data_IF_235244712117
#
_entry.id   IF_235244712117
#
_cell.length_a   1.000
_cell.length_b   1.000
_cell.length_c   1.000
_cell.angle_alpha   90.00
_cell.angle_beta   90.00
_cell.angle_gamma   90.00
#
_symmetry.space_group_name_H-M   'P 1'
#
loop_
_entity.id
_entity.type
_entity.pdbx_description
1 polymer ?
#
# COMPACT_ATOMS: atom_id res chain seq x y z
N UNK A 1 19.48 10.69 -2.83
CA UNK A 1 18.92 9.46 -2.09
C UNK A 1 18.92 9.50 -0.66
N UNK A 2 20.17 9.03 -0.27
CA UNK A 2 20.43 8.66 1.20
C UNK A 2 20.11 9.73 2.31
N UNK A 3 20.54 11.35 1.97
CA UNK A 3 19.29 11.92 2.65
C UNK A 3 17.72 12.26 3.02
N UNK A 4 17.42 11.60 1.56
CA UNK A 4 16.09 11.66 1.85
C UNK A 4 15.33 10.52 2.45
N UNK A 5 16.20 9.01 2.20
CA UNK A 5 16.07 8.25 3.47
C UNK A 5 16.39 8.32 4.90
N UNK A 6 17.24 9.48 5.08
CA UNK A 6 17.29 9.70 6.96
C UNK A 6 16.21 10.68 6.99
N UNK A 7 15.58 11.13 5.77
CA UNK A 7 14.20 11.82 6.21
C UNK A 7 13.00 11.28 6.55
N UNK A 8 12.82 10.32 6.39
CA UNK A 8 11.94 9.18 6.65
C UNK A 8 12.13 7.96 7.64
N UNK A 9 13.58 8.33 7.84
CA UNK A 9 13.69 7.17 9.23
C UNK A 9 13.42 8.11 10.34
N UNK A 10 13.64 9.57 10.26
CA UNK A 10 13.82 10.02 11.09
C UNK A 10 12.27 10.57 11.73
N UNK A 11 11.18 10.05 11.10
CA UNK A 11 9.83 10.25 11.94
C UNK A 11 8.99 9.41 12.30
N UNK A 12 10.43 7.74 12.42
CA UNK A 12 9.63 6.75 12.87
C UNK A 12 9.98 6.42 14.55
N UNK A 13 10.96 7.85 14.88
CA UNK A 13 11.44 6.91 16.17
C UNK A 13 10.67 7.76 17.55
N UNK A 14 9.42 8.14 17.16
CA UNK A 14 8.95 8.92 18.44
C UNK A 14 7.31 8.46 18.71
N UNK A 15 7.05 7.31 18.12
CA UNK A 15 5.44 7.24 18.92
C UNK A 15 5.50 6.01 19.07
N UNK A 16 5.01 5.88 20.44
CA UNK A 16 4.42 4.29 21.77
C UNK A 16 2.84 4.70 21.35
N UNK A 17 2.49 5.66 21.01
CA UNK A 17 0.87 5.79 20.97
C UNK A 17 0.54 6.66 19.84
N UNK A 18 -0.50 6.70 18.92
CA UNK A 18 -0.04 8.14 17.60
C UNK A 18 -1.71 7.94 17.74
N UNK A 19 -1.85 9.63 17.79
CA UNK A 19 -3.46 9.95 17.47
C UNK A 19 -3.41 10.25 16.15
N UNK A 20 -4.72 10.27 15.91
CA UNK A 20 -5.42 10.03 14.55
C UNK A 20 -5.00 11.32 13.78
N UNK A 21 -4.06 12.62 14.21
CA UNK A 21 -4.07 13.68 13.71
C UNK A 21 -2.30 13.31 13.26
N UNK A 22 -1.66 12.71 14.40
CA UNK A 22 -0.01 11.90 14.03
C UNK A 22 -0.12 11.33 13.01
N UNK A 23 -1.36 10.12 12.40
CA UNK A 23 -1.50 9.01 11.47
C UNK A 23 -1.80 9.73 10.35
N UNK A 24 -2.61 10.79 10.79
CA UNK A 24 -3.12 11.53 9.25
C UNK A 24 -1.79 12.63 8.91
N UNK A 25 -1.30 13.55 9.63
CA UNK A 25 0.26 13.74 9.25
C UNK A 25 1.40 12.98 8.81
N UNK A 26 1.26 11.89 9.11
CA UNK A 26 2.23 10.59 8.38
C UNK A 26 1.90 10.27 7.11
N UNK A 27 0.77 10.14 7.33
CA UNK A 27 -0.16 9.83 5.31
C UNK A 27 0.19 10.81 4.59
N UNK A 28 -0.30 12.52 4.92
CA UNK A 28 0.25 13.44 4.50
C UNK A 28 1.74 13.63 3.99
N UNK A 29 2.63 13.53 4.91
CA UNK A 29 3.95 13.70 4.29
C UNK A 29 4.13 12.55 3.53
N UNK A 30 3.89 11.22 3.89
CA UNK A 30 4.71 10.20 2.80
C UNK A 30 4.04 11.14 1.55
N UNK A 31 2.59 11.04 1.24
CA UNK A 31 2.08 11.54 0.20
C UNK A 31 3.09 12.58 -0.64
N UNK A 32 3.01 13.44 0.42
CA UNK A 32 3.71 14.95 0.00
C UNK A 32 5.35 14.24 -0.45
N UNK A 33 6.13 13.73 0.06
CA UNK A 33 7.47 13.64 0.06
C UNK A 33 7.81 12.79 -1.10
N UNK A 34 6.90 11.89 -1.49
CA UNK A 34 6.66 11.04 -2.37
C UNK A 34 6.39 11.56 -3.98
N UNK A 35 5.21 11.86 -4.03
CA UNK A 35 4.74 12.91 -4.92
C UNK A 35 5.41 14.22 -5.52
N UNK A 36 6.16 14.83 -4.38
CA UNK A 36 7.39 15.96 -4.46
C UNK A 36 8.08 15.62 -5.26
N UNK A 37 9.12 14.50 -4.79
CA UNK A 37 10.26 14.34 -4.91
C UNK A 37 10.09 13.32 -6.10
N UNK A 38 9.24 12.56 -6.47
CA UNK A 38 9.13 11.72 -7.42
C UNK A 38 8.80 12.64 -9.12
N UNK A 39 7.94 13.56 -8.59
CA UNK A 39 7.51 14.76 -9.83
C UNK A 39 8.71 15.47 -10.04
N UNK A 40 9.63 15.90 -9.22
CA UNK A 40 10.91 16.60 -9.21
C UNK A 40 12.22 15.85 -10.37
N UNK A 41 11.53 14.37 -10.07
CA UNK A 41 12.84 13.58 -10.83
C UNK A 41 12.09 13.27 -12.26
N UNK A 42 11.14 13.03 -11.94
CA UNK A 42 10.11 13.25 -13.29
C UNK A 42 10.19 14.10 -14.55
N UNK A 43 10.44 15.65 -14.00
CA UNK A 43 10.14 16.61 -14.46
C UNK A 43 10.41 16.59 -15.92
N UNK A 44 9.71 17.72 -16.37
CA UNK A 44 10.37 17.71 -18.14
C UNK A 44 11.33 18.85 -18.28
N UNK A 45 12.34 18.59 -19.53
CA UNK A 45 13.51 19.40 -19.30
C UNK A 45 13.07 21.06 -19.13
N UNK A 46 11.97 21.54 -19.69
CA UNK A 46 11.48 22.32 -19.88
C UNK A 46 10.98 23.47 -18.11
N UNK A 47 10.54 21.88 -17.20
CA UNK A 47 10.12 22.72 -15.81
C UNK A 47 11.03 22.72 -14.60
N UNK A 48 11.19 23.76 -14.19
CA UNK A 48 12.03 24.19 -12.99
C UNK A 48 11.79 23.18 -11.94
N UNK A 49 12.27 22.95 -11.04
CA UNK A 49 12.98 22.06 -10.26
C UNK A 49 11.58 22.08 -8.98
N UNK A 50 11.55 23.58 -8.39
CA UNK A 50 10.72 23.71 -7.68
C UNK A 50 9.27 23.47 -7.75
N UNK A 51 8.67 24.16 -8.86
CA UNK A 51 7.49 23.94 -9.51
C UNK A 51 7.41 22.42 -9.60
N UNK A 52 7.51 21.63 -10.12
CA UNK A 52 7.85 20.13 -10.20
C UNK A 52 7.88 19.38 -8.97
N UNK A 53 8.46 20.03 -8.07
CA UNK A 53 8.32 19.82 -6.41
C UNK A 53 6.90 20.07 -5.76
N UNK A 54 6.63 21.38 -6.08
CA UNK A 54 5.26 22.07 -5.48
C UNK A 54 4.24 21.23 -6.29
N UNK A 55 4.22 20.97 -7.13
CA UNK A 55 3.12 20.31 -8.04
C UNK A 55 2.60 18.88 -7.62
N UNK A 56 4.07 18.19 -7.38
CA UNK A 56 3.85 16.57 -6.75
C UNK A 56 3.13 16.64 -5.50
N UNK A 57 3.96 17.69 -4.57
CA UNK A 57 3.66 17.97 -3.36
C UNK A 57 2.12 17.88 -2.92
N UNK A 58 1.60 18.92 -3.58
CA UNK A 58 -0.17 19.01 -3.52
C UNK A 58 -0.58 18.04 -3.76
N UNK A 59 -0.49 17.10 -4.68
CA UNK A 59 -0.71 16.25 -5.30
C UNK A 59 -1.12 15.12 -4.24
N UNK A 60 0.43 14.59 -3.89
CA UNK A 60 0.86 13.44 -2.68
C UNK A 60 -0.15 14.03 -1.49
N UNK A 61 -0.40 15.32 -1.34
CA UNK A 61 -0.93 15.53 0.00
C UNK A 61 -2.60 15.06 0.00
N UNK A 62 -3.10 15.75 -1.40
CA UNK A 62 -4.61 14.66 -1.05
C UNK A 62 -4.58 13.40 -1.49
N UNK A 63 -3.43 12.88 -2.58
CA UNK A 63 -3.68 11.10 -2.21
C UNK A 63 -3.06 10.93 -0.64
N UNK A 64 -2.58 11.65 -0.05
CA UNK A 64 -2.46 11.17 1.66
C UNK A 64 -3.25 11.41 2.48
N UNK A 65 -4.67 12.43 2.12
CA UNK A 65 -5.52 12.65 2.68
C UNK A 65 -6.72 11.36 2.27
N UNK A 66 -6.80 11.14 0.99
CA UNK A 66 -7.49 9.75 0.92
C UNK A 66 -7.03 8.70 1.15
N UNK A 67 -5.69 8.11 1.98
CA UNK A 67 -4.95 6.89 2.62
C UNK A 67 -5.26 7.10 3.78
N UNK A 68 -5.22 7.97 4.30
CA UNK A 68 -5.89 8.11 5.91
C UNK A 68 -7.30 8.37 5.93
N UNK A 69 -8.37 8.49 4.92
CA UNK A 69 -9.56 8.60 5.04
C UNK A 69 -10.12 7.31 4.67
N UNK A 70 -9.58 6.24 3.91
CA UNK A 70 -9.61 4.76 3.69
C UNK A 70 -9.23 3.88 5.11
N UNK A 71 -8.47 3.74 5.52
CA UNK A 71 -8.66 3.59 6.60
C UNK A 71 -9.20 3.84 7.76
N UNK A 72 -9.45 5.46 8.33
CA UNK A 72 -11.05 5.28 9.28
C UNK A 72 -12.00 4.35 8.65
N UNK A 73 -12.17 4.58 7.08
CA UNK A 73 -13.62 3.77 6.89
C UNK A 73 -13.60 2.43 7.13
N UNK A 74 -12.34 1.90 6.98
CA UNK A 74 -11.88 0.32 7.19
C UNK A 74 -12.33 -0.10 8.31
N UNK A 75 -12.24 0.88 9.50
CA UNK A 75 -12.28 0.86 11.00
C UNK A 75 -13.72 0.26 10.99
N UNK A 76 -14.48 1.24 10.54
CA UNK A 76 -16.14 1.00 10.79
C UNK A 76 -16.91 -0.41 10.09
N UNK A 77 -16.20 -0.98 9.68
CA UNK A 77 -16.37 -2.76 9.14
C UNK A 77 -16.50 -3.87 10.63
N UNK A 78 -17.79 -3.69 11.06
CA UNK A 78 -18.17 -4.41 12.04
C UNK A 78 -18.92 -5.96 12.24
N UNK A 79 -19.26 -5.87 10.29
CA UNK A 79 -19.72 -7.58 9.90
C UNK A 79 -19.10 -7.72 8.23
N UNK A 80 -19.80 -8.89 7.90
CA UNK A 80 -19.58 -9.14 6.55
C UNK A 80 -20.71 -9.04 5.74
N UNK A 81 -22.02 -8.41 6.26
CA UNK A 81 -23.07 -7.60 5.45
C UNK A 81 -22.56 -5.97 5.01
N UNK A 82 -21.46 -5.40 5.82
CA UNK A 82 -21.20 -4.41 5.06
C UNK A 82 -19.54 -4.00 4.63
N UNK A 83 -19.96 -5.22 3.63
CA UNK A 83 -18.91 -4.99 2.68
C UNK A 83 -18.85 -4.31 1.76
N UNK A 84 -20.03 -3.27 1.77
CA UNK A 84 -20.11 -1.91 1.14
C UNK A 84 -19.32 -0.95 1.57
N UNK A 85 -18.63 -0.71 3.06
CA UNK A 85 -17.89 -0.08 3.48
C UNK A 85 -15.94 -0.73 3.24
N UNK A 86 -16.09 -1.58 3.09
CA UNK A 86 -14.93 -2.53 2.71
C UNK A 86 -14.53 -2.08 1.53
N UNK A 87 -15.56 -2.43 0.60
CA UNK A 87 -15.05 -1.78 -0.95
C UNK A 87 -14.88 -0.04 -1.15
N UNK A 88 -15.90 0.32 -0.26
CA UNK A 88 -15.53 1.57 -0.48
C UNK A 88 -14.33 2.48 0.01
N UNK A 89 -14.00 1.90 1.18
CA UNK A 89 -12.53 2.36 1.44
C UNK A 89 -11.37 1.92 0.86
N UNK A 90 -11.86 0.58 0.03
CA UNK A 90 -10.68 0.18 -0.68
C UNK A 90 -10.43 0.98 -1.99
N UNK A 91 -11.47 1.24 -2.53
CA UNK A 91 -11.37 2.23 -3.97
C UNK A 91 -10.92 3.69 -3.53
N UNK A 92 -11.19 4.16 -2.34
CA UNK A 92 -10.82 5.33 -1.70
C UNK A 92 -9.23 5.12 -1.34
N UNK A 93 -9.03 4.59 -0.92
CA UNK A 93 -7.41 3.89 -0.98
C UNK A 93 -6.66 3.37 -2.01
N UNK A 94 -6.85 3.16 -3.19
CA UNK A 94 -6.24 2.57 -4.50
C UNK A 94 -6.39 3.78 -5.37
N UNK A 95 -7.58 4.76 -4.91
CA UNK A 95 -7.44 6.37 -6.13
C UNK A 95 -6.18 6.98 -5.07
N UNK A 96 -6.40 6.85 -3.51
CA UNK A 96 -5.18 7.94 -3.19
C UNK A 96 -3.79 7.50 -3.26
N UNK A 97 -3.26 6.18 -3.34
CA UNK A 97 -2.21 5.40 -3.80
C UNK A 97 -1.92 6.42 -5.36
N UNK A 98 -3.19 6.12 -6.19
CA UNK A 98 -2.86 6.16 -7.89
C UNK A 98 -2.65 7.52 -7.82
N UNK A 99 -3.11 8.64 -7.28
CA UNK A 99 -2.92 9.93 -7.08
C UNK A 99 -1.11 10.18 -6.90
N UNK A 100 -0.93 9.15 -5.99
CA UNK A 100 0.29 9.94 -4.90
C UNK A 100 1.18 9.53 -6.40
N UNK A 101 1.13 8.30 -6.96
CA UNK A 101 1.76 7.31 -7.53
C UNK A 101 1.82 8.19 -9.22
N UNK A 102 0.70 9.03 -9.40
CA UNK A 102 0.73 10.14 -10.60
C UNK A 102 1.82 10.87 -9.91
N UNK A 103 1.06 11.70 -9.20
CA UNK A 103 2.11 12.84 -8.73
C UNK A 103 3.39 12.82 -8.68
N UNK A 104 4.22 11.21 -8.63
CA UNK A 104 5.69 11.08 -8.63
C UNK A 104 6.03 10.60 -9.41
N UNK A 105 4.92 10.73 -10.79
CA UNK A 105 5.27 10.48 -12.05
C UNK A 105 4.70 11.90 -13.04
N UNK A 106 4.71 12.58 -12.28
CA UNK A 106 4.70 14.08 -12.90
C UNK A 106 3.78 13.78 -14.01
N UNK A 107 2.25 13.38 -13.54
CA UNK A 107 1.65 13.64 -14.20
C UNK A 107 -0.04 14.14 -13.43
N UNK A 108 -0.92 14.29 -14.82
CA UNK A 108 -2.24 14.76 -13.89
C UNK A 108 -2.83 13.72 -12.85
N UNK A 109 -3.61 14.19 -11.91
CA UNK A 109 -3.94 13.60 -11.13
C UNK A 109 -4.95 11.78 -11.30
N UNK A 110 -5.34 12.13 -12.16
CA UNK A 110 -6.16 11.36 -12.70
C UNK A 110 -5.87 10.67 -14.21
N UNK A 111 -4.58 10.73 -14.31
CA UNK A 111 -3.97 10.20 -15.60
C UNK A 111 -3.85 8.75 -16.01
N UNK A 112 -3.61 7.85 -14.67
CA UNK A 112 -3.83 6.54 -14.10
C UNK A 112 -4.49 6.16 -12.82
N UNK A 113 -5.37 5.58 -12.71
CA UNK A 113 -6.00 4.62 -12.03
C UNK A 113 -6.00 3.21 -11.85
N UNK A 114 -5.18 3.22 -10.50
CA UNK A 114 -4.57 1.69 -10.28
C UNK A 114 -5.87 1.28 -9.25
N UNK A 115 -6.39 -0.25 -9.32
CA UNK A 115 -7.40 -1.08 -8.74
C UNK A 115 -6.64 -2.51 -8.24
N UNK A 116 -5.96 -2.87 -7.41
CA UNK A 116 -5.34 -3.73 -6.98
C UNK A 116 -6.43 -5.08 -6.36
N UNK A 117 -6.62 -6.24 -7.07
CA UNK A 117 -7.23 -7.30 -5.86
C UNK A 117 -6.49 -8.30 -6.20
N UNK A 118 -5.80 -8.60 -4.84
CA UNK A 118 -4.73 -9.26 -5.29
C UNK A 118 -3.42 -9.15 -5.26
N UNK A 119 -3.05 -10.09 -6.21
CA UNK A 119 -1.70 -9.88 -6.78
C UNK A 119 -2.09 -9.14 -8.31
N UNK A 120 -3.02 -8.70 -8.25
CA UNK A 120 -3.75 -8.93 -9.79
C UNK A 120 -3.88 -6.96 -9.77
N UNK A 121 -2.92 -6.20 -10.60
CA UNK A 121 -3.20 -5.00 -10.66
C UNK A 121 -3.85 -4.12 -11.62
N UNK A 122 -5.24 -3.82 -12.01
CA UNK A 122 -6.06 -3.30 -12.50
C UNK A 122 -5.70 -1.98 -12.99
N UNK A 123 -4.99 -1.32 -13.86
CA UNK A 123 -4.77 -0.07 -14.55
C UNK A 123 -5.77 0.39 -15.75
N UNK A 124 -5.89 1.48 -15.29
CA UNK A 124 -7.02 2.37 -16.44
C UNK A 124 -6.30 3.78 -16.62
N UNK A 125 -5.92 3.99 -17.64
CA UNK A 125 -5.27 5.00 -18.06
C UNK A 125 -6.62 5.88 -18.97
N UNK A 126 -6.66 7.30 -18.72
CA UNK A 126 -7.88 8.03 -19.27
C UNK A 126 -6.97 9.00 -20.35
N UNK A 127 -5.69 9.37 -20.54
CA UNK A 127 -4.80 9.70 -22.00
C UNK A 127 -5.33 9.07 -23.35
N UNK A 128 -5.62 9.73 -23.53
CA UNK A 128 -6.40 9.61 -25.21
C UNK A 128 -7.10 8.42 -25.29
N UNK A 129 -7.86 8.61 -24.24
CA UNK A 129 -9.65 7.40 -24.58
C UNK A 129 -9.11 6.37 -23.36
N UNK A 130 -10.29 5.36 -22.95
CA UNK A 130 -10.05 4.50 -21.88
C UNK A 130 -9.32 3.40 -22.26
N UNK A 131 -8.00 3.35 -21.64
CA UNK A 131 -7.34 1.75 -21.89
C UNK A 131 -7.33 1.26 -20.35
N UNK A 132 -7.89 -0.12 -20.70
CA UNK A 132 -7.82 -1.08 -19.52
C UNK A 132 -6.37 -1.92 -19.50
N UNK A 133 -5.36 -2.41 -18.47
CA UNK A 133 -4.28 -3.41 -18.25
C UNK A 133 -4.32 -3.72 -17.29
N UNK A 134 -4.40 -5.25 -17.19
CA UNK A 134 -4.06 -6.19 -16.01
C UNK A 134 -2.81 -6.34 -15.86
N UNK A 135 -2.05 -6.31 -14.71
CA UNK A 135 -0.73 -6.71 -14.71
C UNK A 135 -0.52 -7.59 -13.74
N UNK A 136 -0.04 -8.27 -13.57
CA UNK A 136 0.45 -9.91 -12.16
C UNK A 136 1.87 -8.78 -11.66
N UNK A 137 1.33 -8.43 -10.46
CA UNK A 137 2.21 -8.36 -9.09
C UNK A 137 3.15 -9.38 -8.81
N UNK A 138 4.28 -9.90 -9.16
CA UNK A 138 5.14 -11.16 -8.84
C UNK A 138 5.17 -11.48 -7.87
N UNK A 139 5.59 -10.70 -7.12
CA UNK A 139 6.15 -10.69 -5.45
C UNK A 139 4.82 -11.09 -4.68
N UNK A 140 3.46 -10.01 -4.37
CA UNK A 140 1.98 -10.70 -4.07
C UNK A 140 1.69 -11.77 -4.63
N UNK A 141 1.41 -12.00 -5.54
CA UNK A 141 1.58 -13.68 -6.25
C UNK A 141 1.98 -14.75 -5.93
N UNK A 142 3.34 -14.59 -5.51
CA UNK A 142 4.13 -15.73 -4.91
C UNK A 142 3.83 -15.83 -3.25
N UNK A 143 3.69 -14.42 -2.51
CA UNK A 143 3.17 -14.45 -1.16
C UNK A 143 1.82 -15.32 -1.21
N UNK A 144 0.74 -14.86 -2.40
CA UNK A 144 -0.53 -14.90 -1.90
C UNK A 144 -0.23 -16.72 -2.52
N UNK A 145 0.50 -17.24 -3.33
CA UNK A 145 0.51 -18.79 -3.40
C UNK A 145 0.85 -19.52 -2.05
N UNK A 146 2.23 -18.90 -1.73
CA UNK A 146 2.46 -18.91 -0.34
C UNK A 146 1.08 -19.24 1.07
N UNK A 147 0.64 -18.13 0.84
CA UNK A 147 -0.59 -18.28 1.57
C UNK A 147 -1.75 -19.32 1.66
N UNK A 148 -1.66 -19.57 0.46
CA UNK A 148 -3.04 -20.70 -0.02
C UNK A 148 -2.00 -22.19 0.87
N UNK A 149 -0.66 -22.36 0.62
CA UNK A 149 -0.30 -23.53 1.15
C UNK A 149 -0.74 -24.24 2.20
N UNK A 150 -1.87 -24.55 2.48
CA UNK A 150 -1.92 -25.89 4.10
C UNK A 150 -3.25 -24.48 4.51
N UNK A 151 -3.39 -23.69 3.50
CA UNK A 151 -4.87 -23.05 4.51
C UNK A 151 -5.82 -22.98 3.46
N UNK A 152 -7.10 -22.75 4.08
CA UNK A 152 -8.66 -22.43 3.11
C UNK A 152 -8.99 -21.60 2.49
N UNK A 153 -9.11 -21.57 1.67
CA UNK A 153 -9.72 -20.02 0.73
C UNK A 153 -11.14 -19.69 0.76
N UNK A 154 -11.20 -18.78 1.73
CA UNK A 154 -13.05 -18.46 2.67
C UNK A 154 -13.05 -17.05 1.07
N UNK A 155 -13.68 -17.81 0.44
CA UNK A 155 -14.53 -16.58 -0.73
C UNK A 155 -15.27 -15.61 -0.03
N UNK A 156 -16.02 -16.07 0.58
CA UNK A 156 -17.09 -14.73 1.34
C UNK A 156 -16.56 -13.85 1.91
N UNK A 157 -15.36 -14.33 2.85
CA UNK A 157 -14.85 -12.76 3.43
C UNK A 157 -13.93 -12.10 1.91
N UNK A 158 -12.96 -12.82 1.23
CA UNK A 158 -12.60 -12.65 0.25
C UNK A 158 -12.81 -11.85 -0.77
N UNK A 159 -14.29 -11.89 -0.72
CA UNK A 159 -14.96 -10.51 -1.75
C UNK A 159 -15.69 -9.78 -1.11
N UNK A 160 -15.56 -10.18 0.24
CA UNK A 160 -16.49 -8.90 0.83
C UNK A 160 -15.43 -7.89 1.26
N UNK A 161 -14.01 -8.47 1.29
CA UNK A 161 -12.78 -6.92 1.51
C UNK A 161 -12.19 -6.46 0.04
N UNK A 162 -12.45 -7.74 -0.76
CA UNK A 162 -11.61 -7.61 -2.35
C UNK A 162 -9.90 -7.62 -2.17
N UNK A 163 -10.05 -8.72 -1.18
CA UNK A 163 -8.50 -9.15 -1.07
C UNK A 163 -8.84 -10.86 -1.00
N UNK A 164 -7.63 -11.60 -1.63
CA UNK A 164 -7.31 -13.01 -0.97
C UNK A 164 -7.36 -12.92 0.73
N UNK A 165 -8.32 -13.92 1.35
CA UNK A 165 -8.23 -14.36 2.62
C UNK A 165 -8.23 -15.79 2.19
N UNK A 166 -7.14 -16.14 3.31
CA UNK A 166 -6.86 -17.44 3.80
C UNK A 166 -7.27 -18.13 5.05
N UNK A 167 -7.80 -19.49 5.25
CA UNK A 167 -7.77 -19.59 7.11
C UNK A 167 -7.24 -20.57 7.10
N UNK A 168 -6.51 -20.50 8.22
CA UNK A 168 -5.67 -22.11 8.82
C UNK A 168 -6.42 -22.38 10.34
N UNK A 169 -5.62 -23.55 10.33
CA UNK A 169 -5.89 -24.40 11.95
C UNK A 169 -5.49 -23.70 12.81
N UNK A 170 -5.91 -23.45 14.10
CA UNK A 170 -5.50 -22.88 15.23
C UNK A 170 -3.99 -23.48 15.35
N UNK A 171 -3.89 -24.84 15.55
CA UNK A 171 -2.66 -25.43 15.76
C UNK A 171 -1.58 -25.00 15.12
N UNK A 172 -1.71 -24.75 13.75
CA UNK A 172 -1.01 -24.33 12.94
C UNK A 172 -0.05 -23.05 12.74
N UNK A 173 -0.85 -22.27 13.08
CA UNK A 173 -0.15 -20.45 13.22
C UNK A 173 0.39 -20.25 14.19
N UNK A 174 1.57 -20.87 14.40
CA UNK A 174 2.00 -19.90 15.82
C UNK A 174 2.65 -18.97 16.13
N UNK A 175 1.81 -18.23 17.14
CA UNK A 175 2.17 -16.43 17.54
C UNK A 175 1.88 -15.58 17.00
N UNK A 176 0.84 -15.63 16.12
CA UNK A 176 -0.11 -14.52 15.55
C UNK A 176 -1.40 -15.09 15.58
N UNK A 177 -2.41 -14.00 15.19
CA UNK A 177 -4.23 -14.59 15.27
C UNK A 177 -4.59 -14.10 13.36
N UNK A 178 -3.56 -13.23 12.83
CA UNK A 178 -3.98 -12.97 11.29
C UNK A 178 -2.43 -12.50 11.20
N UNK A 179 -2.03 -12.53 9.64
CA UNK A 179 -0.70 -12.26 9.11
C UNK A 179 -1.13 -12.02 7.83
N UNK A 180 -0.80 -11.01 7.64
CA UNK A 180 -0.76 -10.27 5.70
C UNK A 180 0.91 -10.84 5.25
N UNK A 181 0.69 -11.50 4.15
CA UNK A 181 1.85 -11.29 2.91
C UNK A 181 1.41 -10.93 1.71
N UNK A 182 1.90 -9.93 1.58
CA UNK A 182 1.84 -9.01 0.23
C UNK A 182 0.56 -8.48 0.38
N UNK A 183 -0.63 -8.78 -0.51
CA UNK A 183 -1.74 -8.53 -0.24
C UNK A 183 -2.84 -9.42 -0.61
N UNK A 184 -2.47 -10.40 0.57
CA UNK A 184 -2.88 -11.90 0.72
C UNK A 184 -3.19 -11.58 2.70
N UNK A 185 -4.37 -12.51 2.97
CA UNK A 185 -3.95 -12.52 4.45
C UNK A 185 -4.73 -14.26 4.82
N UNK A 186 -4.27 -14.10 5.97
CA UNK A 186 -4.08 -15.76 6.51
C UNK A 186 -4.56 -15.16 8.01
N UNK A 187 -5.53 -16.30 8.38
CA UNK A 187 -6.39 -15.81 9.49
C UNK A 187 -6.24 -16.92 10.37
N UNK A 188 -6.10 -17.69 11.43
CA UNK A 188 -6.66 -18.54 12.55
C UNK A 188 -8.19 -18.24 12.17
N UNK A 189 -8.71 -19.73 11.93
CA UNK A 189 -10.16 -20.19 12.05
C UNK A 189 -10.91 -20.03 13.30
N UNK A 190 -10.27 -19.86 14.90
CA UNK A 190 -10.70 -19.19 15.89
C UNK A 190 -11.36 -17.51 15.26
N UNK A 191 -10.42 -16.86 14.85
CA UNK A 191 -10.52 -15.36 14.29
C UNK A 191 -11.32 -15.17 13.34
N UNK A 192 -11.76 -16.20 12.25
CA UNK A 192 -12.41 -15.93 11.01
C UNK A 192 -13.17 -14.85 11.09
N UNK A 193 -13.80 -14.37 12.18
CA UNK A 193 -15.13 -13.30 12.48
C UNK A 193 -14.78 -12.44 13.01
N UNK A 194 -13.74 -12.11 13.23
CA UNK A 194 -13.10 -11.18 14.56
C UNK A 194 -12.76 -9.85 13.47
N UNK A 195 -13.86 -9.18 13.19
CA UNK A 195 -13.84 -8.23 11.59
C UNK A 195 -12.76 -6.82 12.12
N UNK A 196 -12.70 -7.06 13.49
CA UNK A 196 -11.18 -6.09 13.74
C UNK A 196 -10.23 -6.35 13.71
N UNK A 197 -9.73 -7.73 13.56
CA UNK A 197 -8.63 -8.36 13.35
C UNK A 197 -7.93 -8.15 11.79
N UNK A 198 -9.44 -8.69 11.26
CA UNK A 198 -9.44 -8.63 9.45
C UNK A 198 -9.20 -7.31 8.86
N UNK A 199 -9.85 -5.84 9.55
CA UNK A 199 -9.65 -4.44 9.12
C UNK A 199 -7.73 -4.26 9.84
N UNK A 200 -7.59 -4.48 10.78
CA UNK A 200 -6.15 -4.54 10.99
C UNK A 200 -5.20 -5.48 10.08
N UNK A 201 -5.30 -6.40 9.24
CA UNK A 201 -4.56 -7.15 8.25
C UNK A 201 -5.06 -6.33 7.05
N UNK A 202 -5.89 -5.94 6.69
CA UNK A 202 -6.33 -5.28 6.02
C UNK A 202 -5.73 -3.29 5.81
N UNK A 203 -5.15 -2.97 6.94
CA UNK A 203 -4.61 -2.14 6.77
C UNK A 203 -2.83 -2.70 6.28
N UNK A 204 -2.36 -3.46 6.62
CA UNK A 204 -0.97 -4.00 6.42
C UNK A 204 -1.20 -4.17 4.40
N UNK A 205 -2.23 -4.28 4.11
CA UNK A 205 -2.13 -4.66 2.79
C UNK A 205 -2.86 -3.62 2.13
N UNK A 206 -3.04 -2.26 2.86
CA UNK A 206 -3.00 -0.86 2.55
C UNK A 206 -1.71 -0.08 2.23
N UNK A 207 -1.35 -0.33 3.37
CA UNK A 207 0.55 0.27 3.73
C UNK A 207 1.49 -0.27 2.41
N UNK A 208 1.43 -1.49 2.32
CA UNK A 208 2.40 -2.58 0.70
C UNK A 208 1.70 -1.21 -0.37
N UNK A 209 1.08 -1.11 -0.77
CA UNK A 209 0.29 -0.16 -1.66
C UNK A 209 0.04 1.07 -1.65
N UNK A 210 0.84 2.08 -0.85
CA UNK A 210 0.39 3.54 -0.29
C UNK A 210 2.13 3.63 -1.10
N UNK A 211 3.30 2.72 -0.98
CA UNK A 211 4.28 2.97 -0.96
C UNK A 211 4.98 3.01 -2.61
N UNK A 212 3.50 2.74 -3.49
CA UNK A 212 3.69 2.25 -5.10
C UNK A 212 4.46 3.67 -5.48
N UNK A 213 3.78 4.93 -5.23
CA UNK A 213 4.51 5.80 -6.02
C UNK A 213 6.18 5.98 -6.02
N UNK A 214 6.78 5.46 -5.04
CA UNK A 214 8.46 4.99 -4.87
C UNK A 214 9.13 4.17 -6.07
N UNK A 215 7.92 3.66 -6.46
CA UNK A 215 8.61 2.88 -8.11
C UNK A 215 9.11 3.86 -9.05
N UNK A 216 8.39 4.87 -8.75
CA UNK A 216 8.47 5.71 -9.58
C UNK A 216 10.08 6.95 -9.80
N UNK A 217 10.35 6.78 -8.06
CA UNK A 217 12.23 7.38 -7.47
C UNK A 217 13.18 6.55 -8.27
N UNK A 218 12.92 5.07 -8.68
CA UNK A 218 13.72 4.28 -9.39
C UNK A 218 13.52 4.04 -11.16
N UNK A 219 12.30 4.03 -11.14
CA UNK A 219 12.11 3.60 -12.98
C UNK A 219 13.34 4.72 -14.04
N UNK A 220 13.32 5.41 -13.66
CA UNK A 220 14.31 6.64 -14.35
C UNK A 220 15.83 6.45 -14.47
N UNK A 221 15.84 5.39 -13.26
CA UNK A 221 17.39 5.11 -13.04
C UNK A 221 17.39 3.82 -13.84
N UNK A 222 16.31 2.98 -13.61
CA UNK A 222 16.06 1.84 -14.38
C UNK A 222 16.72 1.69 -15.70
N UNK A 223 15.21 2.73 -16.70
CA UNK A 223 15.45 2.54 -17.99
C UNK A 223 16.66 3.20 -18.80
N UNK A 224 17.87 3.77 -18.13
CA UNK A 224 18.87 4.41 -18.19
C UNK A 224 20.09 2.95 -18.35
N UNK A 225 19.81 1.92 -17.54
CA UNK A 225 20.71 0.46 -17.16
C UNK A 225 20.52 -0.09 -18.00
N UNK A 226 18.66 -0.67 -17.90
CA UNK A 226 18.27 -1.79 -18.97
C UNK A 226 17.48 -1.25 -19.86
N UNK A 227 18.18 -1.60 -21.17
CA UNK A 227 18.03 -1.44 -22.91
C UNK A 227 17.51 -2.89 -22.90
N UNK A 228 16.40 -3.69 -23.15
CA UNK A 228 16.12 -5.05 -23.34
C UNK A 228 15.11 -5.20 -23.90
N UNK A 229 14.72 -5.57 -25.27
CA UNK A 229 12.98 -6.32 -25.66
C UNK A 229 12.70 -7.36 -24.84
N UNK A 230 13.31 -8.11 -24.14
CA UNK A 230 12.69 -9.21 -23.36
C UNK A 230 12.26 -8.61 -21.56
N UNK A 231 13.35 -7.17 -21.22
CA UNK A 231 12.86 -6.94 -20.56
C UNK A 231 10.89 -5.99 -20.75
N UNK A 232 11.00 -5.32 -21.49
CA UNK A 232 10.02 -4.98 -21.82
C UNK A 232 8.60 -6.12 -22.37
N UNK A 233 8.83 -6.71 -22.63
CA UNK A 233 8.06 -8.07 -23.13
C UNK A 233 7.24 -8.65 -21.31
N UNK A 234 8.63 -8.59 -20.68
CA UNK A 234 8.03 -8.83 -19.00
C UNK A 234 6.92 -7.63 -18.43
N UNK A 235 7.84 -6.84 -18.44
CA UNK A 235 7.01 -5.46 -18.01
C UNK A 235 5.91 -5.17 -19.13
N UNK A 236 5.27 -5.57 -19.74
CA UNK A 236 3.77 -5.90 -20.46
C UNK A 236 2.95 -6.36 -19.63
N UNK A 237 3.49 -7.87 -18.86
CA UNK A 237 2.36 -8.69 -17.89
C UNK A 237 2.81 -8.41 -16.76
N UNK A 238 3.75 -7.94 -16.18
CA UNK A 238 4.34 -8.20 -14.82
C UNK A 238 4.51 -6.90 -14.36
N UNK A 239 3.41 -6.18 -12.95
CA UNK A 239 4.39 -4.76 -12.90
C UNK A 239 4.99 -5.28 -11.34
N UNK A 240 6.42 -4.69 -11.59
CA UNK A 240 7.44 -4.80 -10.64
C UNK A 240 7.10 -3.89 -9.31
N UNK A 241 7.18 -4.66 -8.38
CA UNK A 241 6.73 -3.82 -6.73
C UNK A 241 8.04 -3.39 -6.23
N UNK A 242 9.05 -2.56 -6.81
CA UNK A 242 10.04 -2.17 -5.92
C UNK A 242 10.08 -1.32 -4.49
N UNK A 243 8.87 -1.05 -4.68
CA UNK A 243 8.27 -0.53 -3.53
C UNK A 243 8.22 -1.33 -2.67
N UNK A 244 7.46 -2.44 -2.39
CA UNK A 244 7.65 -4.10 -1.40
C UNK A 244 9.28 -3.73 -0.83
N UNK A 245 10.24 -3.63 -1.39
CA UNK A 245 11.94 -2.94 -0.64
C UNK A 245 11.80 -2.51 0.32
N UNK A 246 10.90 -0.83 -0.02
CA UNK A 246 10.99 0.37 0.35
C UNK A 246 10.10 -0.39 2.15
N UNK A 247 8.34 -0.95 1.27
CA UNK A 247 7.51 -1.31 2.84
C UNK A 247 8.47 -2.17 3.75
N UNK A 248 9.15 -3.48 3.43
CA UNK A 248 9.78 -4.08 4.02
C UNK A 248 10.96 -3.80 4.90
N UNK A 249 11.86 -3.46 4.18
CA UNK A 249 12.70 -2.67 4.90
C UNK A 249 12.59 -1.61 6.18
N UNK A 250 11.32 -1.26 5.47
CA UNK A 250 11.01 0.50 6.69
C UNK A 250 10.37 -0.71 7.84
N UNK A 251 9.44 -1.60 7.69
CA UNK A 251 8.60 -2.35 8.63
C UNK A 251 9.96 -3.18 9.36
N UNK A 252 10.91 -3.75 8.94
CA UNK A 252 12.32 -5.14 10.01
C UNK A 252 13.24 -4.03 10.33
N UNK A 253 13.58 -2.59 9.67
CA UNK A 253 14.61 -2.03 10.45
C UNK A 253 13.76 -1.29 12.11
N UNK A 254 11.94 -0.91 11.67
CA UNK A 254 11.56 -0.25 12.73
C UNK A 254 11.19 -0.92 13.60
N UNK A 255 10.99 -2.16 13.42
CA UNK A 255 10.73 -3.50 14.27
C UNK A 255 12.23 -4.18 15.46
N UNK A 256 13.17 -4.45 14.38
CA UNK A 256 14.53 -4.18 14.49
C UNK A 256 15.05 -3.06 15.85
N UNK A 257 14.08 -1.69 15.98
CA UNK A 257 14.56 -0.75 16.99
C UNK A 257 13.91 -0.75 17.67
N UNK A 258 12.48 -0.76 17.47
CA UNK A 258 11.78 -1.10 18.42
C UNK A 258 11.06 -2.02 19.59
N UNK A 259 11.91 -3.32 18.88
CA UNK A 259 10.81 -4.86 19.25
C UNK A 259 10.06 -4.78 18.54
N UNK A 260 9.96 -6.17 18.61
CA UNK A 260 8.36 -7.17 17.87
C UNK A 260 6.93 -6.30 18.25
N UNK A 261 6.08 -5.99 17.49
CA UNK A 261 5.11 -5.69 17.90
C UNK A 261 4.42 -4.21 18.04
N UNK A 262 6.01 -3.31 18.16
CA UNK A 262 5.84 -1.79 18.44
C UNK A 262 6.25 -1.14 17.70
N UNK A 263 6.36 -1.51 16.16
CA UNK A 263 6.76 -0.59 14.93
C UNK A 263 5.82 0.59 14.61
N UNK A 264 5.78 1.66 13.96
CA UNK A 264 4.93 2.41 13.31
C UNK A 264 4.01 2.00 12.71
N UNK A 265 4.07 0.83 11.75
CA UNK A 265 2.67 0.43 10.68
C UNK A 265 2.22 -0.87 11.42
N UNK A 266 2.91 -1.40 13.23
CA UNK A 266 1.90 -1.91 13.27
C UNK A 266 0.82 -1.08 14.18
N UNK A 267 1.54 -0.19 14.53
CA UNK A 267 1.01 1.03 15.50
C UNK A 267 0.04 1.51 14.67
N UNK A 268 0.34 1.73 13.78
CA UNK A 268 -1.27 2.67 12.57
C UNK A 268 -2.05 1.39 12.61
N UNK A 269 -2.44 0.09 12.13
CA UNK A 269 -3.15 -1.28 11.73
C UNK A 269 -3.60 -0.73 13.38
N UNK A 270 -3.22 -0.99 14.50
CA UNK A 270 -3.84 -1.14 15.85
C UNK A 270 -4.97 -0.18 15.92
N UNK A 271 -4.89 1.46 15.34
CA UNK A 271 -5.04 2.69 15.74
C UNK A 271 -6.58 2.09 14.87
N UNK A 272 -6.38 1.89 13.65
CA UNK A 272 -7.74 1.64 13.09
C UNK A 272 -8.82 0.14 12.83
N UNK A 273 -8.24 -0.79 13.72
CA UNK A 273 -8.78 -2.04 14.14
C UNK A 273 -9.60 -2.08 15.73
N UNK A 274 -9.64 -0.82 16.78
CA UNK A 274 -10.08 -1.13 17.60
C UNK A 274 -9.39 -1.84 18.41
N UNK A 275 -8.49 -2.77 18.12
CA UNK A 275 -7.77 -3.88 18.67
C UNK A 275 -6.96 -3.34 20.29
N UNK A 276 -6.93 -2.13 20.62
CA UNK A 276 -6.61 -1.33 22.13
C UNK A 276 -7.87 -0.69 22.36
N UNK A 277 -9.48 -0.77 22.20
CA UNK A 277 -9.97 0.33 22.57
C UNK A 277 -10.86 -0.62 23.75
N UNK A 278 -10.75 -1.61 24.34
CA UNK A 278 -11.20 -2.07 25.33
C UNK A 278 -10.13 -2.87 26.65
#
# INVERSE_FOLDING_TARGET
MKKILCLFFLFSICSHSQSDLEILGYNLLLGTLTGGFGSAINKSPEQKWNEAFSDGAWKGAVGGTLLYSSKKLIAEVNSKEEWHLAWSSKIIHDSGASIIENAAANRPMFDQVNFNLGFVRNEFRFKNGVTWRPLIKPLSMTLTIYSAIGNDFDTGLSLAYGTPIFIRDDERLPNAFGITHGNAIVLRESFKNNFSLINHEMVHVFQLDEYAGLNNLILPQRNRWIKNEAYDKITDLFYVEYHSLFYYSFYFLDELIQGRGFNLLEAEAYNFSDSFRR
#
